data_IF_853258532861
#
_entry.id   IF_853258532861
#
_cell.length_a   1.000
_cell.length_b   1.000
_cell.length_c   1.000
_cell.angle_alpha   90.00
_cell.angle_beta   90.00
_cell.angle_gamma   90.00
#
_symmetry.space_group_name_H-M   'P 1'
#
loop_
_entity.id
_entity.type
_entity.pdbx_description
1 polymer ?
#
# COMPACT_ATOMS: atom_id res chain seq x y z
N UNK A 1 -4.55 10.14 22.34
CA UNK A 1 -3.09 9.64 21.13
C UNK A 1 -3.82 9.43 19.91
N UNK A 2 -4.54 8.52 19.36
CA UNK A 2 -4.51 7.83 17.85
C UNK A 2 -5.28 8.57 16.97
N UNK A 3 -5.59 10.02 16.87
CA UNK A 3 -6.10 11.37 16.40
C UNK A 3 -4.57 11.64 15.68
N UNK A 4 -3.57 11.72 16.76
CA UNK A 4 -2.62 12.61 16.01
C UNK A 4 -1.64 11.66 15.24
N UNK A 5 -1.77 10.37 15.79
CA UNK A 5 -0.55 9.20 15.26
C UNK A 5 -1.16 8.99 13.58
N UNK A 6 -2.56 9.07 13.39
CA UNK A 6 -3.54 9.07 12.12
C UNK A 6 -3.03 10.01 11.08
N UNK A 7 -3.02 11.37 11.65
CA UNK A 7 -3.25 12.51 10.89
C UNK A 7 -1.30 12.90 10.54
N UNK A 8 -0.38 12.18 11.03
CA UNK A 8 1.01 11.76 11.11
C UNK A 8 0.88 10.53 10.01
N UNK A 9 0.53 9.90 10.05
CA UNK A 9 -0.02 8.78 8.94
C UNK A 9 0.06 9.15 7.86
N UNK A 10 -1.31 10.46 7.87
CA UNK A 10 -1.66 10.87 6.50
C UNK A 10 -0.69 11.62 5.83
N UNK A 11 -0.36 12.36 6.39
CA UNK A 11 0.62 13.57 5.99
C UNK A 11 2.36 13.09 5.43
N UNK A 12 2.80 12.34 6.64
CA UNK A 12 4.16 11.96 6.25
C UNK A 12 4.59 11.21 4.93
N UNK A 13 5.53 11.35 3.95
CA UNK A 13 5.90 10.77 3.38
C UNK A 13 6.24 9.29 3.86
N UNK A 14 6.23 8.27 3.15
CA UNK A 14 5.79 6.97 2.90
C UNK A 14 6.74 6.22 1.99
N UNK A 15 8.29 5.85 2.96
CA UNK A 15 9.42 5.24 2.39
C UNK A 15 9.10 4.00 1.27
N UNK A 16 7.70 2.86 0.93
CA UNK A 16 7.69 2.10 0.06
C UNK A 16 6.87 2.95 -1.38
N UNK A 17 6.06 4.12 -1.53
CA UNK A 17 5.68 4.95 -2.41
C UNK A 17 6.32 6.11 -2.66
N UNK A 18 6.98 6.70 -1.78
CA UNK A 18 7.31 7.93 -1.75
C UNK A 18 6.35 9.11 -1.79
N UNK A 19 5.36 9.05 -1.47
CA UNK A 19 4.24 9.76 -1.71
C UNK A 19 3.44 9.61 -0.15
N UNK A 20 2.54 10.80 -0.22
CA UNK A 20 1.80 10.81 1.56
C UNK A 20 0.59 10.15 1.43
N UNK A 21 0.21 9.35 2.18
CA UNK A 21 -1.09 9.17 1.80
C UNK A 21 -2.37 9.86 1.57
N UNK A 22 -1.98 11.30 2.15
CA UNK A 22 -3.16 12.04 1.52
C UNK A 22 -3.22 12.71 0.32
N UNK A 23 -2.13 12.75 -0.33
CA UNK A 23 -1.60 13.11 -1.52
C UNK A 23 -2.00 12.02 -2.27
N UNK A 24 -2.02 10.80 -2.18
CA UNK A 24 -2.54 10.02 -3.31
C UNK A 24 -4.39 9.50 -3.05
N UNK A 25 -4.76 10.08 -2.10
CA UNK A 25 -6.27 10.16 -1.81
C UNK A 25 -6.94 11.26 -2.35
N UNK A 26 -6.36 12.63 -1.92
CA UNK A 26 -6.84 14.06 -2.04
C UNK A 26 -6.52 14.68 -3.04
N UNK A 27 -5.34 14.27 -3.71
CA UNK A 27 -5.29 14.75 -5.03
C UNK A 27 -4.30 16.27 -5.13
N UNK A 28 -3.73 16.42 -3.85
CA UNK A 28 -3.18 17.19 -3.32
C UNK A 28 -2.11 17.08 -2.48
N UNK A 29 -1.00 18.04 -2.44
CA UNK A 29 -0.40 17.47 -1.41
C UNK A 29 -1.12 18.73 0.27
N UNK A 30 -1.02 18.07 1.78
CA UNK A 30 -2.05 19.02 2.74
C UNK A 30 -1.33 20.09 3.00
N UNK A 31 -2.33 21.07 3.26
CA UNK A 31 -1.91 22.73 3.84
C UNK A 31 -2.09 22.11 5.05
N UNK A 32 -1.25 22.70 5.77
CA UNK A 32 -1.22 22.21 7.20
C UNK A 32 -2.05 23.53 7.95
N UNK A 33 -2.35 23.65 8.80
CA UNK A 33 -3.03 24.41 9.71
C UNK A 33 -2.20 25.75 10.54
N UNK A 34 -1.22 25.80 10.37
CA UNK A 34 0.03 26.57 10.31
C UNK A 34 0.77 27.23 9.03
N UNK A 35 0.16 26.67 7.91
CA UNK A 35 0.54 27.29 6.69
C UNK A 35 -0.96 28.45 6.48
N UNK A 36 -2.07 28.09 7.48
CA UNK A 36 -2.88 28.94 7.12
C UNK A 36 -2.78 30.05 8.00
N UNK A 37 -2.21 30.09 9.44
CA UNK A 37 -2.76 30.89 10.28
C UNK A 37 -1.48 31.48 10.31
N UNK A 38 -0.13 30.95 9.36
CA UNK A 38 1.02 31.97 9.27
C UNK A 38 0.75 31.68 7.77
N UNK A 39 0.94 32.58 6.52
CA UNK A 39 0.13 32.54 5.71
C UNK A 39 1.56 31.85 4.55
N UNK A 40 1.44 30.69 4.15
CA UNK A 40 2.88 30.12 3.60
C UNK A 40 2.61 30.93 2.29
N UNK A 41 4.12 30.69 1.92
CA UNK A 41 4.52 31.23 0.44
C UNK A 41 2.99 30.36 -0.30
N UNK A 42 2.85 29.12 -0.35
CA UNK A 42 1.61 28.24 -1.39
C UNK A 42 0.60 29.05 -0.60
N UNK A 43 0.43 29.60 -0.22
CA UNK A 43 -1.48 30.07 0.43
C UNK A 43 -0.79 31.45 -0.10
N UNK A 44 -0.45 32.58 0.02
CA UNK A 44 0.35 33.70 -0.97
C UNK A 44 -0.44 33.86 -2.34
N UNK A 45 0.98 32.61 -2.76
CA UNK A 45 0.33 32.86 -4.07
C UNK A 45 -0.70 32.20 -4.70
N UNK A 46 -1.94 31.31 -4.08
CA UNK A 46 -3.12 30.62 -4.34
C UNK A 46 -4.16 31.56 -4.14
N UNK A 47 -4.08 32.46 -2.75
CA UNK A 47 -4.95 33.90 -2.61
C UNK A 47 -4.90 35.05 -3.53
N UNK A 48 -3.43 35.12 -4.35
CA UNK A 48 -3.40 36.25 -5.26
C UNK A 48 -3.39 36.05 -6.50
N UNK A 49 -3.74 34.34 -6.81
CA UNK A 49 -3.62 33.89 -8.92
C UNK A 49 -5.53 33.65 -8.60
N UNK A 50 -5.54 34.78 -9.98
CA UNK A 50 -6.47 34.92 -11.04
C UNK A 50 -7.71 33.62 -10.87
N UNK A 51 -8.97 33.46 -10.88
CA UNK A 51 -9.53 32.35 -10.77
C UNK A 51 -9.38 31.28 -12.05
N UNK A 52 -9.46 31.89 -13.57
CA UNK A 52 -8.79 31.16 -14.52
C UNK A 52 -7.43 30.35 -14.61
N UNK A 53 -6.52 31.06 -14.04
CA UNK A 53 -5.04 30.52 -13.70
C UNK A 53 -5.08 29.49 -12.47
N UNK A 54 -6.10 29.95 -11.83
CA UNK A 54 -6.29 28.42 -9.87
C UNK A 54 -6.74 27.62 -10.93
N UNK A 55 -7.82 27.85 -12.02
CA UNK A 55 -8.73 26.34 -12.40
C UNK A 55 -7.70 25.77 -13.57
N UNK A 56 -6.67 26.15 -14.44
CA UNK A 56 -5.57 25.56 -15.16
C UNK A 56 -4.83 25.09 -14.64
N UNK A 57 -4.26 25.69 -13.11
CA UNK A 57 -3.26 25.15 -12.61
C UNK A 57 -3.88 23.37 -12.11
N UNK A 58 -5.09 23.50 -11.21
CA UNK A 58 -5.75 22.58 -11.02
C UNK A 58 -6.26 21.83 -11.68
N UNK A 59 -6.33 22.08 -13.19
CA UNK A 59 -6.74 21.19 -14.00
C UNK A 59 -5.32 20.19 -14.97
N UNK A 60 -4.32 21.16 -14.73
CA UNK A 60 -2.95 20.24 -14.71
C UNK A 60 -2.52 19.29 -13.80
N UNK A 61 -2.46 19.54 -12.48
CA UNK A 61 -2.67 18.98 -11.61
C UNK A 61 -3.37 17.67 -11.48
N UNK A 62 -4.81 17.53 -12.11
CA UNK A 62 -5.40 16.68 -12.03
C UNK A 62 -5.15 15.52 -12.79
N UNK A 63 -4.91 16.09 -13.79
CA UNK A 63 -4.00 15.26 -15.14
C UNK A 63 -2.90 14.60 -15.08
N UNK A 64 -1.92 14.88 -14.31
CA UNK A 64 -0.60 14.13 -13.80
C UNK A 64 -1.13 12.87 -12.54
N UNK A 65 -2.81 12.89 -12.06
CA UNK A 65 -2.55 12.35 -10.65
C UNK A 65 -2.75 10.61 -11.10
N UNK A 66 -3.14 10.05 -12.44
CA UNK A 66 -2.89 8.64 -12.40
C UNK A 66 -1.88 8.13 -12.57
N UNK A 67 -0.83 8.69 -13.08
CA UNK A 67 0.57 8.85 -13.32
C UNK A 67 1.26 8.84 -12.23
N UNK A 68 1.17 9.66 -11.08
CA UNK A 68 1.81 9.76 -9.78
C UNK A 68 1.00 8.36 -9.15
N UNK A 69 -0.45 8.30 -9.07
CA UNK A 69 -0.64 6.67 -8.50
C UNK A 69 -0.13 5.62 -8.97
N UNK A 70 -0.14 5.40 -10.03
CA UNK A 70 0.74 4.25 -10.76
C UNK A 70 2.04 4.23 -10.44
N UNK A 71 2.40 5.08 -10.46
CA UNK A 71 3.99 5.19 -9.83
C UNK A 71 4.33 4.91 -7.95
N UNK A 72 3.41 5.11 -7.40
CA UNK A 72 3.45 4.62 -6.00
C UNK A 72 3.20 3.37 -5.90
N UNK A 73 1.58 2.61 -6.69
CA UNK A 73 2.00 1.09 -6.76
C UNK A 73 3.09 0.53 -7.15
N UNK A 74 3.58 0.87 -8.54
CA UNK A 74 5.04 0.46 -8.82
C UNK A 74 5.94 0.12 -7.45
N UNK A 75 6.29 1.33 -7.19
CA UNK A 75 7.17 1.18 -5.92
C UNK A 75 6.78 0.78 -4.62
N UNK A 76 5.55 0.99 -4.43
CA UNK A 76 5.23 -0.20 -3.22
C UNK A 76 5.14 -1.63 -3.62
N UNK A 77 4.81 -1.99 -4.92
CA UNK A 77 5.06 -3.73 -5.06
C UNK A 77 6.17 -3.80 -4.98
N UNK A 78 7.81 -3.46 -5.34
CA UNK A 78 9.06 -3.47 -6.05
C UNK A 78 9.09 -3.95 -4.23
N UNK A 79 8.86 -2.49 -3.29
CA UNK A 79 9.07 -2.80 -1.68
C UNK A 79 8.39 -3.89 -1.25
N UNK A 80 7.29 -4.33 -1.26
CA UNK A 80 6.82 -5.55 -0.83
C UNK A 80 7.45 -7.23 -1.21
N UNK A 81 7.50 -7.03 -2.49
CA UNK A 81 8.87 -8.18 -2.91
C UNK A 81 10.36 -8.20 -2.50
N UNK A 82 10.75 -7.09 -1.95
CA UNK A 82 11.86 -7.18 -1.48
C UNK A 82 11.73 -7.58 0.04
N UNK A 83 10.46 -7.15 0.39
CA UNK A 83 10.30 -7.33 1.73
C UNK A 83 10.35 -9.14 2.47
N UNK A 84 9.24 -9.74 1.19
CA UNK A 84 9.01 -10.90 0.90
C UNK A 84 10.25 -11.62 0.76
N UNK A 85 11.32 -11.59 -0.04
CA UNK A 85 12.47 -11.63 -0.10
C UNK A 85 13.30 -11.98 1.36
N UNK A 86 13.13 -10.82 2.10
CA UNK A 86 14.14 -11.15 3.65
C UNK A 86 12.98 -11.42 4.40
N UNK A 87 12.32 -12.10 4.33
CA UNK A 87 10.91 -12.65 5.33
C UNK A 87 11.29 -14.02 4.94
N UNK A 88 11.14 -14.46 3.59
CA UNK A 88 11.58 -16.19 2.89
C UNK A 88 12.76 -15.96 3.45
N UNK A 89 13.78 -15.68 3.41
CA UNK A 89 15.21 -15.78 3.63
C UNK A 89 15.52 -16.08 5.07
N UNK A 90 14.75 -15.30 5.98
CA UNK A 90 14.62 -15.79 7.42
C UNK A 90 13.79 -16.87 7.80
N UNK A 91 12.66 -17.02 7.29
CA UNK A 91 12.09 -18.46 7.65
C UNK A 91 12.77 -19.65 7.46
N UNK A 92 12.27 -20.33 8.61
CA UNK A 92 13.40 -21.73 7.98
C UNK A 92 12.01 -23.18 7.86
N UNK A 93 12.32 -23.40 6.70
CA UNK A 93 11.42 -24.54 6.18
C UNK A 93 10.90 -25.14 7.01
N UNK A 94 10.24 -25.38 7.10
CA UNK A 94 9.08 -26.03 8.48
C UNK A 94 8.81 -27.59 7.56
N UNK A 95 9.65 -28.49 7.84
CA UNK A 95 9.29 -29.68 6.68
C UNK A 95 7.65 -30.33 7.36
N UNK A 96 6.73 -30.39 6.98
CA UNK A 96 5.63 -30.99 7.44
C UNK A 96 6.10 -32.81 6.56
N UNK A 97 6.25 -33.33 7.80
CA UNK A 97 6.19 -34.83 7.30
C UNK A 97 5.37 -35.69 6.17
N UNK A 98 5.84 -36.03 5.44
CA UNK A 98 4.55 -36.29 4.08
C UNK A 98 3.27 -36.82 4.49
N UNK A 99 2.14 -36.02 3.27
CA UNK A 99 1.07 -36.16 3.08
C UNK A 99 0.15 -34.88 3.63
N UNK A 100 0.57 -33.85 2.76
CA UNK A 100 -0.38 -33.17 2.94
C UNK A 100 -1.05 -32.38 1.64
N UNK A 101 -1.41 -32.67 0.80
CA UNK A 101 -2.06 -32.27 -0.56
C UNK A 101 -3.38 -31.74 -0.93
N UNK A 102 -2.74 -30.81 -1.75
CA UNK A 102 -4.15 -29.81 -2.50
C UNK A 102 -4.48 -28.65 -1.39
N UNK A 103 -5.06 -27.69 -1.98
CA UNK A 103 -5.30 -26.35 -1.71
C UNK A 103 -6.18 -25.76 -2.27
N UNK A 104 -6.93 -25.88 -1.62
CA UNK A 104 -8.54 -25.48 -2.05
C UNK A 104 -8.29 -23.75 -2.29
N UNK A 105 -7.70 -22.78 -2.75
CA UNK A 105 -8.04 -21.20 -2.73
C UNK A 105 -9.42 -20.95 -1.94
N UNK A 106 -9.09 -20.11 -0.90
CA UNK A 106 -10.37 -19.58 -0.10
C UNK A 106 -10.07 -18.17 -0.83
N UNK A 107 -11.33 -17.64 -0.75
CA UNK A 107 -11.18 -16.19 -1.22
C UNK A 107 -10.09 -15.61 -0.55
N UNK A 108 -9.70 -14.72 -1.03
CA UNK A 108 -8.70 -13.81 -0.03
C UNK A 108 -7.16 -13.93 0.19
N UNK A 109 -6.89 -15.25 -0.96
CA UNK A 109 -5.39 -15.93 -0.43
C UNK A 109 -4.96 -16.68 0.87
N UNK A 110 -6.43 -17.68 1.52
CA UNK A 110 -6.24 -18.15 2.43
C UNK A 110 -6.30 -19.33 1.81
N UNK A 111 -6.15 -20.46 2.29
CA UNK A 111 -5.35 -21.97 1.54
C UNK A 111 -6.20 -22.83 2.93
N UNK A 112 -7.12 -23.92 2.13
CA UNK A 112 -7.94 -24.78 2.77
C UNK A 112 -6.80 -26.00 2.48
N UNK A 113 -6.22 -26.54 3.70
CA UNK A 113 -5.45 -28.05 3.21
C UNK A 113 -6.29 -29.29 3.57
N UNK A 114 -5.76 -30.05 2.42
CA UNK A 114 -6.39 -31.35 2.65
C UNK A 114 -5.55 -32.40 2.58
N UNK A 115 -5.70 -33.32 3.80
CA UNK A 115 -4.28 -34.73 3.44
C UNK A 115 -4.52 -35.48 2.07
N UNK A 116 -3.79 -36.40 2.28
CA UNK A 116 -4.00 -37.56 0.89
C UNK A 116 -5.15 -38.36 0.90
N UNK A 117 -5.90 -38.41 2.32
CA UNK A 117 -7.44 -39.31 1.97
C UNK A 117 -8.64 -38.16 1.64
N UNK A 118 -7.95 -36.76 1.02
CA UNK A 118 -9.30 -36.03 0.82
C UNK A 118 -10.07 -35.19 2.28
N UNK A 119 -9.34 -35.46 3.06
CA UNK A 119 -9.95 -34.97 4.09
C UNK A 119 -9.78 -33.49 4.63
N UNK A 120 -10.51 -32.15 5.02
CA UNK A 120 -10.07 -31.18 5.34
C UNK A 120 -9.79 -30.97 6.24
N UNK A 121 -8.26 -30.63 6.79
CA UNK A 121 -7.62 -30.00 7.76
C UNK A 121 -8.50 -28.75 8.62
N UNK A 122 -8.74 -28.76 9.36
CA UNK A 122 -9.82 -27.44 9.97
C UNK A 122 -8.81 -26.38 10.35
N UNK A 123 -7.87 -26.34 9.62
CA UNK A 123 -7.02 -25.06 9.36
C UNK A 123 -6.74 -24.56 8.34
N UNK A 124 -7.05 -22.48 8.10
CA UNK A 124 -7.27 -22.12 6.97
C UNK A 124 -5.83 -21.50 7.13
N UNK A 125 -4.83 -21.44 5.83
CA UNK A 125 -3.42 -21.29 5.87
C UNK A 125 -2.92 -19.69 4.76
N UNK A 126 -2.53 -19.11 5.36
CA UNK A 126 -2.31 -18.15 4.14
C UNK A 126 -1.45 -18.63 3.16
N UNK A 127 -1.50 -18.14 2.05
CA UNK A 127 -0.98 -18.51 0.61
C UNK A 127 0.44 -17.85 0.94
N UNK A 128 0.81 -16.99 1.78
CA UNK A 128 1.99 -16.20 1.69
C UNK A 128 3.41 -17.07 2.33
N UNK A 129 2.61 -18.15 3.43
CA UNK A 129 3.53 -19.27 4.20
C UNK A 129 3.94 -20.30 3.43
N UNK A 130 2.92 -20.65 2.83
CA UNK A 130 3.18 -22.13 1.83
C UNK A 130 3.59 -22.07 0.53
N UNK A 131 4.72 -22.52 0.29
CA UNK A 131 5.88 -23.37 -0.83
C UNK A 131 5.18 -24.38 -1.44
N UNK A 132 5.02 -23.85 -3.14
CA UNK A 132 4.12 -24.15 -4.05
C UNK A 132 5.22 -25.63 -4.57
N UNK A 133 5.60 -27.20 -4.72
CA UNK A 133 6.47 -27.83 -5.08
C UNK A 133 5.48 -28.59 -6.77
N UNK A 134 5.81 -28.39 -7.59
CA UNK A 134 5.40 -28.60 -8.88
C UNK A 134 6.53 -30.47 -9.32
N UNK A 135 6.27 -31.32 -9.44
CA UNK A 135 7.00 -32.46 -9.53
C UNK A 135 6.75 -32.56 -11.84
#
# INVERSE_FOLDING_TARGET
>A
MLPFALHGYHTSVRIPTRETPYSLLYEMEVVHPIEVEIPSLRILVKTTLEEVEWVHTRYDQLNLIEEKRLIALCHGQIYQKRLKKVFDKKVRPQEYQERVLLIEPFGGGALILTDMDCEELPLLVNSNVVKKYYA
#
